data_IF_398824234548
#
_entry.id   IF_398824234548
#
_cell.length_a   1.000
_cell.length_b   1.000
_cell.length_c   1.000
_cell.angle_alpha   90.00
_cell.angle_beta   90.00
_cell.angle_gamma   90.00
#
_symmetry.space_group_name_H-M   'P 1'
#
loop_
_entity.id
_entity.type
_entity.pdbx_description
1 polymer ?
#
# COMPACT_ATOMS: atom_id res chain seq x y z
N UNK A 1 12.40 -34.93 -2.02
CA UNK A 1 11.85 -33.65 -0.90
C UNK A 1 13.19 -33.03 -0.91
N UNK A 2 13.16 -31.89 -1.89
CA UNK A 2 14.12 -30.89 -2.26
C UNK A 2 13.54 -29.46 -1.61
N UNK A 3 12.46 -29.40 -1.63
CA UNK A 3 11.81 -27.96 -1.12
C UNK A 3 11.29 -28.02 0.35
N UNK A 4 11.07 -27.00 1.06
CA UNK A 4 10.37 -26.81 2.55
C UNK A 4 9.07 -26.99 1.77
N UNK A 5 8.14 -26.97 3.10
CA UNK A 5 6.33 -27.77 2.54
C UNK A 5 6.10 -26.43 2.21
N UNK A 6 5.11 -26.46 0.91
CA UNK A 6 4.74 -24.56 0.33
C UNK A 6 3.61 -24.46 0.52
N UNK A 7 2.52 -25.03 1.35
CA UNK A 7 1.94 -24.41 2.13
C UNK A 7 1.93 -23.86 3.41
N UNK A 8 3.13 -23.58 4.19
CA UNK A 8 3.31 -23.00 5.29
C UNK A 8 5.00 -21.79 5.05
N UNK A 9 5.43 -22.58 4.24
CA UNK A 9 6.52 -21.42 3.37
C UNK A 9 6.32 -20.86 1.86
N UNK A 10 4.73 -20.13 2.05
CA UNK A 10 4.15 -19.88 0.49
C UNK A 10 5.37 -18.99 -0.09
N UNK A 11 5.97 -17.77 0.58
CA UNK A 11 6.74 -16.93 -0.11
C UNK A 11 8.33 -16.92 -0.12
N UNK A 12 8.98 -18.48 0.85
CA UNK A 12 10.01 -18.79 0.58
C UNK A 12 10.86 -18.91 -0.81
N UNK A 13 11.77 -18.46 -0.68
CA UNK A 13 12.85 -18.69 -2.21
C UNK A 13 13.04 -20.05 -3.22
N UNK A 14 13.09 -21.23 -1.92
CA UNK A 14 13.30 -22.55 -2.10
C UNK A 14 12.17 -23.20 -2.37
N UNK A 15 10.72 -22.98 -2.07
CA UNK A 15 9.54 -23.49 -2.61
C UNK A 15 9.43 -24.13 -4.17
N UNK A 16 9.11 -25.18 -4.12
CA UNK A 16 9.36 -26.18 -5.23
C UNK A 16 8.10 -25.33 -6.09
N UNK A 17 7.13 -24.77 -6.34
CA UNK A 17 6.31 -23.73 -7.35
C UNK A 17 6.27 -22.70 -6.75
N UNK A 18 6.24 -21.54 -7.27
CA UNK A 18 6.16 -20.31 -7.70
C UNK A 18 5.41 -19.62 -7.77
N UNK A 19 3.90 -19.39 -6.82
CA UNK A 19 2.56 -18.26 -7.36
C UNK A 19 2.67 -16.93 -7.19
N UNK A 20 3.95 -16.97 -7.77
CA UNK A 20 3.84 -15.25 -8.46
C UNK A 20 3.68 -15.15 -9.59
N UNK A 21 2.36 -13.72 -10.10
CA UNK A 21 2.18 -13.95 -11.27
C UNK A 21 2.29 -12.75 -12.50
N UNK A 22 2.89 -12.01 -11.58
CA UNK A 22 3.55 -10.70 -12.20
C UNK A 22 4.85 -10.02 -11.70
N UNK A 23 5.26 -9.25 -11.88
CA UNK A 23 6.55 -8.43 -12.11
C UNK A 23 6.48 -8.36 -9.70
N UNK A 24 7.77 -8.34 -9.36
CA UNK A 24 7.84 -8.30 -7.65
C UNK A 24 8.93 -9.20 -7.28
N UNK A 25 9.43 -8.79 -6.12
CA UNK A 25 9.81 -9.76 -5.09
C UNK A 25 8.74 -10.01 -3.96
N UNK A 26 8.16 -11.24 -4.57
CA UNK A 26 7.33 -12.14 -3.53
C UNK A 26 8.15 -12.95 -2.95
N UNK A 27 8.60 -13.58 -3.71
CA UNK A 27 9.48 -14.99 -2.79
C UNK A 27 11.05 -13.91 -2.53
N UNK A 28 11.04 -14.70 -0.81
CA UNK A 28 11.94 -13.83 -0.28
C UNK A 28 13.02 -15.18 0.03
N UNK A 29 14.20 -14.78 0.61
CA UNK A 29 15.65 -16.03 1.19
C UNK A 29 15.01 -15.45 3.11
N UNK A 30 14.93 -16.16 3.22
CA UNK A 30 14.11 -16.50 4.86
C UNK A 30 15.36 -17.19 5.52
N UNK A 31 15.28 -17.18 7.00
CA UNK A 31 15.62 -18.22 7.71
C UNK A 31 15.90 -19.61 6.97
N UNK A 32 14.46 -20.16 6.87
CA UNK A 32 14.37 -21.33 6.21
C UNK A 32 14.88 -21.93 5.32
N UNK A 33 15.67 -20.77 4.37
CA UNK A 33 16.71 -21.57 2.84
C UNK A 33 18.07 -21.82 4.39
N UNK A 34 18.26 -20.53 5.04
CA UNK A 34 19.61 -20.65 5.68
C UNK A 34 19.36 -21.43 6.54
N UNK A 35 19.04 -22.37 7.07
CA UNK A 35 18.65 -23.33 7.94
C UNK A 35 19.40 -24.59 7.15
N UNK A 36 18.35 -24.81 6.28
CA UNK A 36 19.36 -25.98 5.58
C UNK A 36 20.84 -25.62 4.93
N UNK A 37 20.96 -24.26 4.52
CA UNK A 37 22.34 -24.15 3.87
C UNK A 37 23.49 -24.17 5.04
N UNK A 38 23.32 -23.62 6.40
CA UNK A 38 24.09 -23.90 7.87
C UNK A 38 24.40 -25.29 7.63
N UNK A 39 23.12 -26.45 7.88
CA UNK A 39 23.82 -27.41 8.01
C UNK A 39 24.17 -28.19 7.06
N UNK A 40 24.89 -27.82 6.09
CA UNK A 40 25.55 -28.17 4.88
C UNK A 40 27.31 -28.10 5.25
N UNK A 41 27.30 -26.68 6.15
CA UNK A 41 28.85 -26.16 6.52
C UNK A 41 29.57 -25.45 5.51
N UNK A 42 29.05 -25.31 4.65
CA UNK A 42 29.58 -24.85 3.36
C UNK A 42 29.01 -23.67 3.37
N UNK A 43 28.90 -22.57 3.72
CA UNK A 43 28.51 -21.17 3.92
C UNK A 43 29.01 -20.03 4.90
N UNK A 44 29.22 -19.39 4.96
CA UNK A 44 28.95 -18.39 5.99
C UNK A 44 27.60 -17.57 5.79
N UNK A 45 27.00 -16.65 6.34
CA UNK A 45 25.65 -16.26 6.34
C UNK A 45 25.97 -14.45 6.67
N UNK A 46 25.39 -13.88 5.79
CA UNK A 46 24.95 -12.49 5.95
C UNK A 46 23.52 -12.38 6.42
N UNK A 47 23.27 -11.90 7.47
CA UNK A 47 21.85 -11.99 7.78
C UNK A 47 21.10 -10.39 7.62
N UNK A 48 21.77 -9.58 7.28
CA UNK A 48 21.26 -8.65 6.58
C UNK A 48 20.48 -8.51 5.51
N UNK A 49 20.48 -9.73 5.16
CA UNK A 49 19.94 -9.92 3.45
C UNK A 49 19.30 -10.84 3.66
N UNK A 50 18.31 -11.41 4.83
CA UNK A 50 17.74 -12.34 5.04
C UNK A 50 16.41 -11.51 5.48
N UNK A 51 15.31 -12.10 5.36
CA UNK A 51 13.86 -11.52 5.99
C UNK A 51 13.53 -12.41 6.78
N UNK A 52 12.29 -11.94 7.41
CA UNK A 52 12.03 -13.28 8.06
C UNK A 52 10.26 -13.91 6.73
N UNK A 53 10.27 -15.25 7.53
CA UNK A 53 9.19 -15.82 6.81
C UNK A 53 7.62 -14.93 7.88
N UNK A 54 6.68 -14.34 6.98
CA UNK A 54 5.46 -13.75 7.35
C UNK A 54 4.24 -14.87 7.78
N UNK A 55 4.30 -15.82 6.91
CA UNK A 55 3.21 -16.70 6.33
C UNK A 55 3.17 -17.13 7.58
N UNK A 56 2.19 -17.30 8.46
CA UNK A 56 2.50 -18.42 9.49
C UNK A 56 2.99 -17.94 11.61
N UNK A 57 3.79 -16.99 10.79
CA UNK A 57 4.55 -16.41 11.96
C UNK A 57 4.30 -15.34 12.53
N UNK A 58 4.05 -16.02 13.98
CA UNK A 58 3.38 -15.44 15.50
C UNK A 58 3.62 -13.84 15.36
N UNK A 59 5.02 -13.67 14.90
CA UNK A 59 5.12 -12.17 15.19
C UNK A 59 4.30 -11.15 14.30
N UNK A 60 3.93 -11.62 12.90
CA UNK A 60 3.32 -10.89 11.68
C UNK A 60 1.90 -10.80 12.49
N UNK A 61 1.05 -11.13 13.38
CA UNK A 61 -0.27 -11.19 14.10
C UNK A 61 -0.59 -10.39 15.59
N UNK A 62 0.09 -11.39 16.11
CA UNK A 62 0.12 -10.50 17.38
C UNK A 62 0.97 -11.60 18.67
N UNK A 63 1.87 -11.87 18.14
CA UNK A 63 3.34 -12.60 19.28
C UNK A 63 2.70 -14.08 19.34
N UNK A 64 1.77 -14.35 19.52
CA UNK A 64 1.46 -15.74 19.74
C UNK A 64 1.63 -17.09 19.00
N UNK A 65 1.58 -18.13 18.87
CA UNK A 65 1.76 -18.94 17.84
C UNK A 65 -0.13 -19.30 17.37
N UNK A 66 0.40 -19.42 16.11
CA UNK A 66 -1.10 -19.75 15.26
C UNK A 66 -1.57 -21.75 15.91
N UNK A 67 -2.73 -22.01 16.64
CA UNK A 67 -2.69 -23.65 16.73
C UNK A 67 -3.09 -23.88 15.54
N UNK A 68 -2.20 -25.37 15.61
CA UNK A 68 -2.26 -26.38 14.58
C UNK A 68 -2.13 -25.66 13.07
N UNK A 69 -1.53 -24.41 12.92
CA UNK A 69 -0.93 -23.87 11.73
C UNK A 69 -0.50 -24.69 10.63
N UNK A 70 0.94 -25.70 11.13
CA UNK A 70 1.44 -26.44 10.20
C UNK A 70 0.68 -27.68 9.90
N UNK A 71 0.02 -28.48 10.84
CA UNK A 71 -0.43 -29.14 10.69
C UNK A 71 -2.05 -29.72 10.38
N UNK A 72 -2.33 -28.90 11.30
CA UNK A 72 -4.19 -28.73 10.86
C UNK A 72 -4.63 -28.57 9.44
N UNK A 73 -5.93 -28.94 9.40
CA UNK A 73 -6.30 -28.35 8.23
C UNK A 73 -6.58 -26.58 7.87
N UNK A 74 -6.35 -26.17 6.56
CA UNK A 74 -6.09 -24.92 6.55
C UNK A 74 -7.50 -24.04 6.78
N UNK A 75 -8.32 -24.61 5.92
CA UNK A 75 -10.03 -23.76 6.51
C UNK A 75 -9.97 -23.78 7.80
N UNK A 76 -9.44 -24.16 9.23
CA UNK A 76 -9.74 -24.04 10.34
C UNK A 76 -8.64 -23.51 11.38
N UNK A 77 -7.30 -23.61 10.71
CA UNK A 77 -5.60 -23.31 11.36
C UNK A 77 -5.62 -21.50 10.68
N UNK A 78 -5.68 -21.40 9.53
CA UNK A 78 -5.56 -20.05 8.91
C UNK A 78 -5.99 -18.93 9.50
N UNK A 79 -5.85 -17.87 9.81
CA UNK A 79 -6.33 -16.69 9.73
C UNK A 79 -6.87 -16.22 8.85
N UNK A 80 -7.96 -14.96 9.22
CA UNK A 80 -8.79 -14.51 7.76
C UNK A 80 -7.48 -14.03 6.97
N UNK A 81 -8.31 -13.57 5.59
CA UNK A 81 -7.27 -13.21 4.44
C UNK A 81 -5.95 -13.83 4.34
N UNK A 82 -5.75 -15.13 4.57
CA UNK A 82 -4.85 -16.29 4.19
C UNK A 82 -5.29 -16.83 3.28
N UNK A 83 -6.75 -17.05 3.22
CA UNK A 83 -7.87 -18.02 2.27
C UNK A 83 -8.78 -16.62 1.57
N UNK A 84 -8.47 -17.01 -0.20
CA UNK A 84 -9.49 -16.60 -0.80
C UNK A 84 -10.55 -17.65 -0.55
N UNK A 85 -11.84 -17.18 -0.36
CA UNK A 85 -13.46 -17.45 0.22
C UNK A 85 -14.17 -16.37 -0.14
N UNK A 86 -15.54 -16.51 -0.58
CA UNK A 86 -16.86 -16.04 -0.21
C UNK A 86 -16.81 -14.77 0.85
N UNK A 87 -16.60 -15.36 1.77
CA UNK A 87 -16.42 -14.60 2.94
C UNK A 87 -15.44 -13.44 2.80
N UNK A 88 -14.41 -13.59 2.38
CA UNK A 88 -13.18 -12.53 2.02
C UNK A 88 -12.61 -12.40 0.70
N UNK A 89 -13.74 -11.82 0.05
CA UNK A 89 -13.60 -12.07 -1.74
C UNK A 89 -12.70 -11.14 -2.31
N UNK A 90 -11.83 -10.66 -1.21
CA UNK A 90 -11.02 -9.07 -1.41
C UNK A 90 -9.53 -9.65 -1.50
N UNK A 91 -9.27 -9.08 -2.71
CA UNK A 91 -7.62 -9.35 -3.59
C UNK A 91 -6.25 -9.17 -2.43
N UNK A 92 -6.42 -9.42 -1.42
CA UNK A 92 -5.31 -8.24 -0.72
C UNK A 92 -4.74 -9.64 -0.17
N UNK A 93 -3.48 -9.72 -0.14
CA UNK A 93 -2.87 -10.73 0.93
C UNK A 93 -2.96 -10.54 2.14
N UNK A 94 -2.59 -11.82 3.03
CA UNK A 94 -2.20 -11.76 4.09
C UNK A 94 -1.33 -11.02 4.73
N UNK A 95 -0.46 -10.27 4.42
CA UNK A 95 0.53 -9.64 4.56
C UNK A 95 0.39 -7.77 4.33
N UNK A 96 -0.54 -7.72 3.72
CA UNK A 96 -1.19 -6.45 2.84
C UNK A 96 -0.02 -6.07 1.95
N UNK A 97 0.85 -6.78 2.06
CA UNK A 97 2.56 -6.11 1.27
C UNK A 97 1.81 -6.80 -0.43
N UNK A 98 0.88 -7.46 -0.73
CA UNK A 98 0.56 -7.81 -2.14
C UNK A 98 -1.13 -7.80 -2.33
N UNK A 99 -1.33 -7.73 -3.68
CA UNK A 99 -2.84 -8.09 -3.63
C UNK A 99 -2.73 -9.05 -4.99
N UNK A 100 -3.89 -10.04 -5.17
CA UNK A 100 -4.35 -10.60 -6.48
C UNK A 100 -5.38 -11.41 -6.70
N UNK A 101 -5.73 -12.40 -7.69
CA UNK A 101 -6.32 -13.29 -7.82
C UNK A 101 -6.23 -14.47 -7.01
N UNK A 102 -7.29 -15.28 -6.46
CA UNK A 102 -7.16 -16.63 -6.32
C UNK A 102 -6.67 -17.72 -7.70
N UNK A 103 -6.28 -18.61 -7.03
CA UNK A 103 -5.81 -19.80 -7.82
C UNK A 103 -7.11 -20.73 -7.84
N UNK A 104 -8.21 -20.35 -7.06
CA UNK A 104 -9.55 -21.10 -6.68
C UNK A 104 -10.34 -21.87 -7.70
N UNK A 105 -10.38 -22.71 -7.46
CA UNK A 105 -11.26 -23.92 -8.72
C UNK A 105 -12.85 -24.46 -8.18
N UNK A 106 -13.63 -25.11 -8.82
CA UNK A 106 -14.73 -25.67 -8.55
C UNK A 106 -14.25 -27.35 -7.48
N UNK A 107 -14.74 -26.96 -6.59
CA UNK A 107 -14.58 -28.57 -5.99
C UNK A 107 -14.72 -29.48 -6.92
N UNK A 108 -13.86 -30.38 -6.55
CA UNK A 108 -13.28 -31.88 -7.12
C UNK A 108 -14.13 -33.04 -6.45
N UNK A 109 -15.15 -33.34 -7.76
CA UNK A 109 -15.89 -34.51 -6.92
C UNK A 109 -15.20 -36.03 -6.66
N UNK A 110 -15.04 -36.58 -5.31
CA UNK A 110 -14.47 -37.53 -5.40
C UNK A 110 -15.33 -38.96 -5.56
N UNK A 111 -14.67 -40.22 -5.45
CA UNK A 111 -13.58 -40.26 -6.41
C UNK A 111 -13.37 -39.69 -7.68
N UNK A 112 -12.15 -39.32 -8.12
CA UNK A 112 -11.96 -38.49 -9.77
C UNK A 112 -11.59 -39.06 -10.42
N UNK A 113 -11.94 -39.16 -11.74
CA UNK A 113 -10.95 -40.09 -12.33
C UNK A 113 -9.21 -39.44 -13.16
N UNK A 114 -9.03 -38.10 -12.79
CA UNK A 114 -8.08 -37.36 -12.67
C UNK A 114 -6.92 -37.92 -11.63
N UNK A 115 -6.00 -38.43 -12.39
CA UNK A 115 -5.43 -38.89 -11.32
C UNK A 115 -4.42 -37.56 -10.36
N UNK A 116 -4.20 -36.34 -11.17
CA UNK A 116 -3.56 -34.93 -10.42
C UNK A 116 -4.95 -34.72 -9.38
N UNK A 117 -5.99 -35.20 -8.98
CA UNK A 117 -6.29 -35.27 -7.99
C UNK A 117 -6.59 -36.16 -7.20
N UNK A 118 -6.10 -37.34 -7.39
CA UNK A 118 -6.01 -38.86 -6.52
C UNK A 118 -5.56 -38.27 -4.88
N UNK A 119 -4.71 -37.51 -4.89
CA UNK A 119 -3.86 -36.85 -3.46
C UNK A 119 -5.05 -36.09 -3.09
N UNK A 120 -5.72 -35.08 -3.12
CA UNK A 120 -6.78 -34.78 -2.96
C UNK A 120 -7.98 -35.34 -2.29
N UNK A 121 -8.42 -36.75 -3.04
CA UNK A 121 -9.56 -37.46 -3.02
C UNK A 121 -9.29 -38.31 -1.88
N UNK A 122 -8.22 -38.86 -1.55
CA UNK A 122 -7.44 -39.70 -0.33
C UNK A 122 -7.24 -39.12 0.62
N UNK A 123 -7.32 -37.51 0.79
CA UNK A 123 -7.05 -36.52 1.65
C UNK A 123 -8.35 -35.93 2.31
N UNK A 124 -9.21 -36.00 1.61
CA UNK A 124 -10.43 -34.76 1.51
C UNK A 124 -10.78 -34.08 2.11
N UNK A 125 -11.19 -34.43 3.73
CA UNK A 125 -11.44 -34.45 5.30
C UNK A 125 -10.07 -33.84 5.77
N UNK A 126 -9.10 -33.63 5.13
CA UNK A 126 -8.07 -32.48 5.47
C UNK A 126 -8.29 -30.93 4.97
N UNK A 127 -8.31 -31.47 3.06
CA UNK A 127 -8.03 -30.19 2.20
C UNK A 127 -9.33 -29.57 2.23
N UNK A 128 -10.45 -30.28 2.01
CA UNK A 128 -11.72 -29.41 2.73
C UNK A 128 -12.58 -29.81 3.38
N UNK A 129 -12.27 -29.55 4.84
CA UNK A 129 -12.86 -29.96 6.02
C UNK A 129 -14.10 -29.47 6.04
N UNK A 130 -14.35 -28.41 5.83
CA UNK A 130 -15.45 -27.40 5.82
C UNK A 130 -16.65 -27.55 4.36
N UNK A 131 -16.55 -28.61 3.51
CA UNK A 131 -17.01 -28.97 2.16
C UNK A 131 -17.27 -27.43 1.48
N UNK A 132 -16.39 -26.64 1.05
CA UNK A 132 -16.22 -25.36 0.48
C UNK A 132 -16.73 -26.32 -1.00
N UNK A 133 -17.19 -25.37 -1.67
CA UNK A 133 -17.47 -25.58 -3.66
C UNK A 133 -16.37 -25.50 -3.81
N UNK A 134 -16.08 -24.52 -3.31
CA UNK A 134 -14.05 -23.99 -4.00
C UNK A 134 -12.82 -24.71 -3.48
N UNK A 135 -11.78 -25.04 -4.13
CA UNK A 135 -10.10 -25.31 -3.33
C UNK A 135 -9.10 -24.86 -4.37
N UNK A 136 -7.91 -24.80 -3.77
CA UNK A 136 -6.97 -24.10 -4.61
C UNK A 136 -6.42 -25.48 -5.88
N UNK A 137 -5.88 -24.57 -6.90
CA UNK A 137 -5.84 -25.82 -7.90
C UNK A 137 -4.23 -26.59 -7.65
N UNK A 138 -3.35 -26.06 -6.99
CA UNK A 138 -2.02 -26.70 -6.69
C UNK A 138 -1.92 -27.45 -5.98
N UNK A 139 -1.33 -29.15 -5.82
CA UNK A 139 -1.30 -29.84 -4.96
C UNK A 139 0.07 -29.33 -4.34
N UNK A 140 1.26 -28.97 -4.71
CA UNK A 140 2.58 -28.78 -3.81
C UNK A 140 1.84 -27.98 -2.54
N UNK A 141 0.64 -27.17 -2.89
CA UNK A 141 0.12 -26.32 -1.76
C UNK A 141 -1.28 -26.72 -1.11
N UNK A 142 -0.86 -27.99 -1.06
CA UNK A 142 -2.51 -28.68 -0.40
C UNK A 142 -3.73 -28.48 -0.49
N UNK A 143 -3.46 -28.24 -2.25
CA UNK A 143 -5.13 -27.81 -2.42
C UNK A 143 -5.79 -26.06 -1.53
N UNK A 144 -4.88 -25.47 -0.94
CA UNK A 144 -5.44 -24.67 0.03
C UNK A 144 -5.71 -23.21 -1.44
N UNK A 145 -6.36 -22.63 -1.41
CA UNK A 145 -6.94 -21.44 -2.23
C UNK A 145 -6.41 -20.26 -1.89
N UNK A 146 -4.81 -19.98 -1.77
CA UNK A 146 -4.23 -18.62 -2.11
C UNK A 146 -4.22 -17.67 -2.50
N UNK A 147 -4.20 -16.52 -2.44
CA UNK A 147 -4.46 -15.86 -3.61
C UNK A 147 -2.80 -15.27 -3.95
N UNK A 148 -2.65 -15.10 -4.80
CA UNK A 148 -1.26 -15.08 -6.03
C UNK A 148 -1.23 -14.11 -6.45
N UNK A 149 0.30 -13.42 -6.01
CA UNK A 149 0.79 -12.33 -5.98
C UNK A 149 1.15 -11.38 -7.24
N UNK A 150 -0.18 -10.92 -7.42
CA UNK A 150 -0.57 -9.77 -8.87
C UNK A 150 0.15 -8.51 -8.89
N UNK A 151 0.53 -8.21 -7.54
CA UNK A 151 1.05 -6.87 -7.70
C UNK A 151 1.91 -6.56 -6.15
N UNK A 152 3.14 -6.47 -5.53
CA UNK A 152 3.61 -6.39 -4.52
C UNK A 152 4.01 -5.13 -4.48
N UNK A 153 3.62 -4.51 -3.16
CA UNK A 153 3.88 -3.51 -2.66
C UNK A 153 5.61 -3.07 -1.81
N UNK A 154 5.69 -1.72 -2.41
CA UNK A 154 7.15 -1.36 -2.21
C UNK A 154 7.34 -0.82 -0.75
N UNK A 155 8.47 -1.06 0.01
CA UNK A 155 8.86 -0.49 1.03
C UNK A 155 7.42 0.72 1.23
N UNK A 156 6.98 1.22 2.49
CA UNK A 156 6.17 2.23 3.07
C UNK A 156 5.38 2.04 2.21
N UNK A 157 4.58 1.37 1.35
CA UNK A 157 2.76 1.04 0.52
C UNK A 157 2.50 -0.29 1.43
N UNK A 158 1.68 -0.12 1.30
CA UNK A 158 0.47 -1.61 1.74
C UNK A 158 -0.91 -1.44 0.77
N UNK A 159 -1.32 -2.92 1.04
CA UNK A 159 -3.24 -2.52 0.61
C UNK A 159 -3.90 -3.24 1.13
N UNK A 160 -4.96 -2.57 2.00
CA UNK A 160 -5.91 -2.93 2.94
C UNK A 160 -6.88 -3.64 1.79
N UNK A 161 -7.84 -4.77 2.46
CA UNK A 161 -9.36 -5.20 1.59
C UNK A 161 -10.02 -3.83 1.05
N UNK A 162 -10.19 -3.94 -0.25
CA UNK A 162 -11.42 -3.40 -0.93
C UNK A 162 -10.34 -2.20 -2.13
N UNK A 163 -9.08 -2.21 -1.55
CA UNK A 163 -8.31 -0.90 -2.62
C UNK A 163 -7.67 -1.76 -3.62
N UNK A 164 -7.34 -0.60 -4.23
CA UNK A 164 -7.61 -1.12 -6.16
C UNK A 164 -5.53 -1.03 -6.04
N UNK A 165 -5.02 -0.63 -5.76
CA UNK A 165 -3.54 -0.07 -6.08
C UNK A 165 -3.09 0.05 -4.19
N UNK A 166 -1.80 -0.37 -4.03
CA UNK A 166 -0.85 0.33 -3.06
C UNK A 166 -0.77 1.37 -3.07
N UNK A 167 -0.85 1.99 -1.40
CA UNK A 167 -0.85 2.99 -0.76
C UNK A 167 0.30 3.39 0.34
N UNK A 168 0.95 4.46 0.44
CA UNK A 168 2.04 4.83 1.42
C UNK A 168 0.90 4.35 3.08
N UNK A 169 1.76 4.12 4.21
CA UNK A 169 0.55 3.90 5.51
C UNK A 169 1.74 4.27 6.50
N UNK A 170 0.97 4.60 7.38
CA UNK A 170 1.98 4.86 9.15
C UNK A 170 1.25 4.22 9.73
N UNK A 171 2.58 4.02 10.34
CA UNK A 171 2.21 2.82 12.15
C UNK A 171 1.98 4.03 13.27
N UNK A 172 1.57 4.09 13.69
CA UNK A 172 1.25 4.68 15.61
C UNK A 172 1.96 3.43 16.28
N UNK A 173 2.79 2.93 16.52
CA UNK A 173 3.05 1.37 17.01
C UNK A 173 1.66 0.48 16.70
N UNK A 174 1.75 0.29 17.46
CA UNK A 174 0.34 -0.78 17.22
C UNK A 174 -1.44 -0.80 17.64
N UNK A 175 -1.27 0.58 18.11
CA UNK A 175 -2.69 1.14 18.27
C UNK A 175 -3.28 1.66 17.00
N UNK A 176 -2.79 2.12 16.05
CA UNK A 176 -3.59 2.57 14.74
C UNK A 176 -2.64 2.84 13.94
N UNK A 177 -3.00 2.95 12.60
CA UNK A 177 -2.55 3.51 11.65
C UNK A 177 -3.14 4.32 10.67
N UNK A 178 -2.44 4.55 9.61
CA UNK A 178 -3.31 5.68 8.68
C UNK A 178 -2.73 5.37 7.22
N UNK A 179 -3.50 5.18 6.32
CA UNK A 179 -3.54 4.87 4.78
C UNK A 179 -3.81 5.34 3.37
N UNK A 180 -2.94 5.87 2.72
CA UNK A 180 -3.10 6.42 1.46
C UNK A 180 -4.22 5.62 0.48
N UNK A 181 -5.08 5.24 0.70
CA UNK A 181 -5.89 4.22 0.38
C UNK A 181 -6.15 4.75 -1.48
N UNK A 182 -6.31 6.16 -1.82
CA UNK A 182 -5.91 6.51 -3.05
C UNK A 182 -5.06 7.18 -2.84
N UNK A 183 -4.44 7.15 -4.16
CA UNK A 183 -3.12 8.29 -4.22
C UNK A 183 -3.88 9.45 -5.73
N UNK A 184 -3.37 10.78 -5.11
CA UNK A 184 -3.83 11.75 -6.07
C UNK A 184 -3.35 11.62 -7.38
N UNK A 185 -4.15 11.95 -8.27
CA UNK A 185 -4.01 11.89 -9.57
C UNK A 185 -4.74 12.97 -10.39
N UNK A 186 -4.33 13.34 -11.94
CA UNK A 186 -5.37 14.10 -12.34
C UNK A 186 -7.12 13.70 -12.14
N UNK A 187 -7.51 12.72 -11.64
CA UNK A 187 -8.59 12.18 -11.42
C UNK A 187 -9.10 12.37 -9.94
N UNK A 188 -8.47 11.91 -9.08
CA UNK A 188 -8.49 11.41 -7.78
C UNK A 188 -7.99 12.61 -6.71
N UNK A 189 -8.73 12.81 -5.69
CA UNK A 189 -8.07 13.48 -5.00
C UNK A 189 -7.77 12.19 -3.65
N UNK A 190 -6.05 12.90 -2.86
CA UNK A 190 -6.06 12.04 -2.20
C UNK A 190 -7.28 11.56 -1.03
N UNK A 191 -6.90 10.12 -0.32
CA UNK A 191 -7.66 9.51 0.08
C UNK A 191 -7.12 8.53 1.51
N UNK A 192 -6.62 9.71 2.76
CA UNK A 192 -6.49 9.02 3.69
C UNK A 192 -7.40 8.38 4.41
N UNK A 193 -7.83 6.75 4.75
CA UNK A 193 -8.00 5.98 5.80
C UNK A 193 -7.20 5.99 7.73
N UNK A 194 -7.62 6.15 8.22
CA UNK A 194 -7.68 6.31 9.26
C UNK A 194 -8.10 5.17 10.69
N UNK A 195 -7.35 3.91 10.40
CA UNK A 195 -7.55 2.70 11.34
C UNK A 195 -7.03 2.84 12.87
N UNK A 196 -8.15 2.33 13.57
CA UNK A 196 -7.79 2.31 15.09
C UNK A 196 -8.87 1.44 15.40
N UNK A 197 -8.37 0.72 16.38
CA UNK A 197 -9.35 -0.36 17.45
C UNK A 197 -10.73 -0.49 17.24
N UNK A 198 -11.33 1.07 17.38
CA UNK A 198 -12.94 1.41 17.07
C UNK A 198 -13.46 1.14 15.70
N UNK A 199 -12.46 1.01 14.41
CA UNK A 199 -12.42 0.86 13.67
C UNK A 199 -12.54 -0.25 12.36
N UNK A 200 -11.92 -1.38 13.74
CA UNK A 200 -12.05 -2.88 13.00
C UNK A 200 -12.94 -3.33 12.21
N UNK A 201 -12.98 -3.53 11.16
CA UNK A 201 -14.07 -3.98 10.17
C UNK A 201 -15.20 -3.08 9.46
N UNK A 202 -14.50 -1.69 9.78
CA UNK A 202 -15.46 -0.85 9.31
C UNK A 202 -14.96 -0.26 8.27
N UNK A 203 -15.80 0.21 7.15
CA UNK A 203 -15.98 0.06 5.58
C UNK A 203 -15.91 1.37 5.17
N UNK A 204 -15.06 2.18 4.45
CA UNK A 204 -15.03 3.03 3.98
C UNK A 204 -15.04 2.98 2.68
N UNK A 205 -15.89 3.63 2.06
CA UNK A 205 -16.38 3.87 0.47
C UNK A 205 -15.81 5.47 -0.21
N UNK A 206 -15.22 4.71 -1.45
CA UNK A 206 -14.93 6.31 -1.96
C UNK A 206 -14.94 5.90 -3.46
N UNK A 207 -16.10 6.65 -4.39
CA UNK A 207 -15.57 6.73 -5.93
C UNK A 207 -13.95 6.93 -6.56
N UNK A 208 -13.58 5.90 -7.21
CA UNK A 208 -12.29 6.38 -7.51
C UNK A 208 -12.45 6.56 -9.28
N UNK A 209 -12.05 7.45 -9.83
CA UNK A 209 -12.02 7.72 -11.15
C UNK A 209 -10.48 7.15 -11.62
N UNK A 210 -10.94 6.70 -13.01
CA UNK A 210 -9.91 5.99 -13.74
C UNK A 210 -10.00 6.53 -15.17
N UNK A 211 -9.05 6.31 -15.84
CA UNK A 211 -8.83 6.77 -17.51
C UNK A 211 -9.93 6.17 -18.19
N UNK A 212 -10.92 5.35 -17.93
CA UNK A 212 -11.70 4.59 -18.76
C UNK A 212 -13.48 4.53 -18.15
N UNK A 213 -13.46 5.57 -16.73
CA UNK A 213 -14.71 5.04 -16.09
C UNK A 213 -14.67 5.53 -14.33
N UNK A 214 -15.29 5.13 -13.63
CA UNK A 214 -14.99 5.42 -12.30
C UNK A 214 -15.72 4.23 -11.52
N UNK A 215 -14.64 3.28 -10.33
CA UNK A 215 -15.38 2.27 -9.65
C UNK A 215 -15.74 2.71 -8.07
N UNK A 216 -16.07 2.01 -7.71
CA UNK A 216 -16.43 2.27 -6.03
C UNK A 216 -15.45 1.22 -5.31
N UNK A 217 -14.69 2.08 -4.74
CA UNK A 217 -13.77 1.23 -3.78
C UNK A 217 -14.13 1.11 -2.27
N UNK A 218 -14.36 0.21 -1.72
CA UNK A 218 -15.02 -0.20 -0.34
C UNK A 218 -13.93 -0.88 0.44
N UNK A 219 -13.10 0.21 1.23
CA UNK A 219 -11.94 -0.41 1.57
C UNK A 219 -12.28 -0.73 3.57
N UNK A 220 -12.17 -1.59 3.96
CA UNK A 220 -11.91 -2.66 5.35
C UNK A 220 -10.72 -2.25 6.33
N UNK A 221 -10.50 -1.77 7.04
CA UNK A 221 -9.88 -1.47 8.20
C UNK A 221 -9.24 -2.94 8.88
N UNK A 222 -8.73 -3.59 8.71
CA UNK A 222 -8.09 -4.50 9.64
C UNK A 222 -7.74 -4.44 10.87
N UNK A 223 -7.56 -5.26 11.99
CA UNK A 223 -6.80 -4.69 13.00
C UNK A 223 -5.50 -4.13 12.99
N UNK A 224 -4.67 -3.11 13.80
CA UNK A 224 -3.59 -2.33 13.54
C UNK A 224 -2.62 -3.00 13.96
N UNK A 225 -2.91 -3.93 14.87
CA UNK A 225 -1.68 -4.66 15.39
C UNK A 225 -0.90 -5.37 14.63
N UNK A 226 -2.26 -6.55 13.75
CA UNK A 226 -2.35 -7.28 12.69
C UNK A 226 -1.21 -6.78 11.70
N UNK A 227 -1.94 -5.69 11.58
CA UNK A 227 -1.29 -4.79 9.75
C UNK A 227 0.08 -4.28 10.04
N UNK A 228 0.13 -3.50 11.33
CA UNK A 228 1.38 -2.83 11.05
C UNK A 228 2.31 -4.14 11.63
N UNK A 229 1.95 -5.08 12.37
CA UNK A 229 3.17 -6.45 12.66
C UNK A 229 3.41 -7.21 11.01
N UNK A 230 2.67 -7.16 10.33
CA UNK A 230 2.29 -7.85 9.11
C UNK A 230 3.71 -6.97 8.19
N UNK A 231 3.22 -5.75 8.06
CA UNK A 231 3.78 -4.93 6.86
C UNK A 231 5.30 -4.64 7.90
N UNK A 232 5.48 -4.62 8.78
CA UNK A 232 6.71 -4.34 9.38
C UNK A 232 7.53 -5.38 9.35
N UNK A 233 7.01 -6.52 9.56
CA UNK A 233 7.83 -8.03 9.38
C UNK A 233 8.36 -8.10 7.71
N UNK A 234 7.32 -7.79 6.93
CA UNK A 234 7.63 -8.33 5.90
C UNK A 234 9.07 -7.02 5.21
N UNK A 235 9.09 -6.07 5.64
CA UNK A 235 9.87 -5.21 5.33
C UNK A 235 11.63 -4.64 5.95
N UNK A 236 11.37 -6.02 6.91
CA UNK A 236 12.32 -6.08 7.39
C UNK A 236 13.14 -7.02 7.22
N UNK A 237 14.65 -6.83 7.52
CA UNK A 237 15.80 -7.74 7.77
C UNK A 237 16.33 -8.18 9.08
N UNK A 238 17.36 -9.51 8.93
CA UNK A 238 17.71 -9.96 10.51
C UNK A 238 18.79 -9.09 10.49
N UNK A 239 18.90 -8.31 12.03
CA UNK A 239 20.38 -7.78 12.20
C UNK A 239 21.19 -8.62 12.64
N UNK A 240 20.73 -10.04 13.05
CA UNK A 240 21.67 -11.12 13.90
C UNK A 240 21.36 -12.55 13.09
N UNK A 241 22.09 -13.24 13.83
CA UNK A 241 21.83 -14.83 13.62
C UNK A 241 20.53 -14.64 14.60
N UNK A 242 18.94 -15.63 13.75
CA UNK A 242 18.03 -15.91 13.74
C UNK A 242 18.06 -17.21 15.09
N UNK A 243 19.40 -18.00 15.09
CA UNK A 243 19.43 -19.54 15.92
C UNK A 243 19.69 -19.49 16.82
N UNK A 244 20.38 -18.39 17.43
CA UNK A 244 21.01 -18.37 18.65
C UNK A 244 20.51 -18.72 19.58
N UNK A 245 20.39 -19.18 20.75
CA UNK A 245 19.67 -19.30 21.61
C UNK A 245 19.00 -17.89 22.34
N UNK A 246 17.58 -17.64 22.38
CA UNK A 246 16.72 -16.34 23.14
C UNK A 246 16.67 -15.16 22.06
N UNK A 247 17.12 -15.56 20.66
CA UNK A 247 17.36 -14.57 19.53
C UNK A 247 16.08 -14.13 19.78
N UNK A 248 15.25 -12.61 19.38
CA UNK A 248 14.07 -12.62 19.40
C UNK A 248 13.76 -11.49 18.45
N UNK A 249 12.60 -11.57 17.43
CA UNK A 249 12.63 -10.40 16.55
C UNK A 249 12.38 -9.28 17.07
N UNK A 250 13.26 -8.10 16.70
CA UNK A 250 13.07 -6.82 17.46
C UNK A 250 12.16 -6.20 16.31
N UNK A 251 10.62 -6.66 16.40
CA UNK A 251 10.02 -5.57 15.40
C UNK A 251 9.91 -4.14 15.76
N UNK A 252 10.49 -2.87 15.11
CA UNK A 252 10.20 -1.88 14.81
C UNK A 252 9.46 -1.03 14.36
N UNK A 253 8.11 -0.57 14.45
CA UNK A 253 7.09 -0.20 13.87
C UNK A 253 8.04 0.97 13.41
N UNK A 254 7.88 1.45 11.82
CA UNK A 254 8.08 2.62 11.71
C UNK A 254 7.62 3.80 11.49
N UNK A 255 7.69 4.77 12.38
CA UNK A 255 6.42 5.70 12.71
C UNK A 255 6.69 6.90 11.38
N UNK A 256 7.17 6.85 10.00
CA UNK A 256 7.56 7.44 9.16
C UNK A 256 6.08 8.25 9.25
N UNK A 257 6.06 9.62 8.67
CA UNK A 257 5.02 10.51 8.91
C UNK A 257 4.08 10.15 7.01
N UNK A 258 2.65 9.91 7.10
CA UNK A 258 2.12 10.23 6.04
C UNK A 258 2.72 11.57 5.18
N UNK A 259 2.94 11.60 3.72
CA UNK A 259 2.99 11.90 2.85
C UNK A 259 1.99 12.62 2.42
N UNK A 260 1.30 14.04 2.75
CA UNK A 260 -0.07 14.37 2.22
C UNK A 260 0.75 15.35 1.42
N UNK A 261 -0.05 15.05 0.05
CA UNK A 261 0.45 15.78 -0.98
C UNK A 261 -0.81 16.27 -0.57
N UNK A 262 -0.07 17.57 -0.61
CA UNK A 262 -0.79 19.29 -1.25
C UNK A 262 -0.94 19.17 -2.84
N UNK A 263 -1.80 18.95 -3.09
CA UNK A 263 -1.94 19.45 -4.66
C UNK A 263 -2.22 21.17 -4.64
N UNK A 264 -0.47 21.50 -4.81
CA UNK A 264 -0.47 22.92 -4.85
C UNK A 264 -1.79 23.05 -6.25
N UNK A 265 -2.40 23.91 -6.02
CA UNK A 265 -3.23 24.58 -7.52
C UNK A 265 -2.20 25.55 -7.95
N UNK A 266 -0.91 24.91 -8.59
CA UNK A 266 -0.34 26.03 -9.88
C UNK A 266 -1.27 26.56 -10.55
N UNK A 267 -1.31 27.85 -10.05
CA UNK A 267 -2.88 28.47 -10.97
C UNK A 267 -2.35 28.06 -12.23
N UNK A 268 -3.11 27.47 -13.35
CA UNK A 268 -3.12 27.41 -14.81
C UNK A 268 -2.23 28.68 -15.40
N UNK A 269 -1.75 28.53 -16.29
CA UNK A 269 -0.14 29.22 -16.54
C UNK A 269 -1.20 30.58 -17.44
N UNK A 270 -2.79 29.97 -18.21
CA UNK A 270 -3.29 31.28 -18.51
C UNK A 270 -3.51 32.13 -17.36
N UNK A 271 -4.42 32.10 -16.02
CA UNK A 271 -4.32 32.93 -15.26
C UNK A 271 -3.15 33.46 -14.52
N UNK A 272 -2.12 32.82 -14.37
CA UNK A 272 -0.73 34.01 -13.97
C UNK A 272 -1.18 34.95 -14.83
N UNK A 273 -1.04 34.65 -16.30
CA UNK A 273 -0.60 35.42 -17.58
C UNK A 273 -1.64 36.45 -17.37
N UNK A 274 -2.91 35.93 -17.60
CA UNK A 274 -4.60 36.88 -16.96
C UNK A 274 -4.41 38.19 -16.11
N UNK A 275 -3.65 37.52 -14.66
CA UNK A 275 -3.25 38.55 -13.64
C UNK A 275 -2.14 39.53 -13.75
N UNK A 276 -0.91 38.60 -14.59
CA UNK A 276 -0.31 39.71 -14.46
C UNK A 276 -0.48 40.95 -15.62
N UNK A 277 -1.32 40.55 -16.77
CA UNK A 277 -1.76 41.50 -17.92
C UNK A 277 -2.60 42.45 -17.14
N UNK A 278 -3.39 42.20 -16.21
CA UNK A 278 -4.63 43.25 -15.28
C UNK A 278 -3.35 43.94 -14.37
N UNK A 279 -2.77 43.58 -13.44
CA UNK A 279 -1.66 44.24 -12.72
C UNK A 279 -0.80 45.11 -13.53
N UNK A 280 -0.19 44.83 -14.66
CA UNK A 280 0.43 45.79 -15.60
C UNK A 280 -0.13 47.28 -16.26
N UNK A 281 -1.63 46.86 -16.56
CA UNK A 281 -2.48 47.60 -17.39
C UNK A 281 -2.79 48.63 -15.85
N UNK A 282 -3.85 48.13 -14.84
CA UNK A 282 -3.45 49.32 -13.77
C UNK A 282 -2.46 50.10 -13.36
N UNK A 283 -1.19 49.62 -13.82
CA UNK A 283 0.04 50.11 -12.98
C UNK A 283 0.28 51.73 -13.95
N UNK A 284 0.09 51.11 -15.36
CA UNK A 284 0.21 51.65 -16.50
C UNK A 284 -0.77 53.10 -16.60
N UNK A 285 -2.06 52.64 -16.60
CA UNK A 285 -3.31 53.84 -16.53
C UNK A 285 -3.10 54.57 -15.03
N UNK A 286 -2.08 53.93 -14.21
CA UNK A 286 -2.12 55.01 -12.70
C UNK A 286 -1.28 55.90 -12.80
N UNK A 287 0.53 55.23 -13.58
CA UNK A 287 1.33 56.42 -14.04
C UNK A 287 0.73 57.16 -14.99
N UNK A 288 -0.10 56.95 -16.43
CA UNK A 288 -0.60 57.94 -17.01
C UNK A 288 -1.40 58.92 -16.59
N UNK A 289 -1.90 58.51 -15.21
CA UNK A 289 -3.08 59.56 -14.55
C UNK A 289 -2.39 60.15 -14.01
N UNK A 290 -1.30 60.00 -13.40
CA UNK A 290 -0.51 60.83 -12.59
C UNK A 290 0.62 61.85 -12.97
N UNK A 291 0.91 61.50 -14.03
CA UNK A 291 2.07 62.05 -15.44
C UNK A 291 1.23 63.43 -15.48
N UNK A 292 -0.32 62.83 -16.06
CA UNK A 292 -1.01 63.85 -16.65
C UNK A 292 -1.68 64.98 -15.77
N UNK A 293 -1.98 64.35 -14.60
CA UNK A 293 -2.35 65.31 -13.24
C UNK A 293 -1.17 65.86 -13.28
N UNK A 294 0.15 65.91 -12.88
CA UNK A 294 1.85 66.44 -12.95
C UNK A 294 1.56 67.82 -13.87
N UNK A 295 1.27 66.96 -15.09
CA UNK A 295 1.49 68.24 -16.19
C UNK A 295 0.43 69.45 -16.29
N UNK A 296 -0.94 69.27 -16.32
CA UNK A 296 -1.61 69.97 -16.29
C UNK A 296 -1.80 70.91 -14.80
N UNK A 297 -0.91 70.54 -13.92
CA UNK A 297 -0.88 71.37 -12.45
C UNK A 297 0.18 72.07 -12.92
N UNK A 298 1.24 71.41 -13.29
CA UNK A 298 2.50 72.60 -13.82
C UNK A 298 2.09 73.50 -14.71
N UNK A 299 1.23 73.27 -15.97
CA UNK A 299 0.96 74.31 -16.82
C UNK A 299 0.26 75.50 -16.35
N UNK A 300 -0.67 75.21 -15.08
CA UNK A 300 -1.70 75.91 -14.30
C UNK A 300 -0.19 77.38 -13.48
N UNK A 301 0.32 76.88 -12.96
CA UNK A 301 1.72 77.36 -12.62
C UNK A 301 1.95 78.47 -13.36
N UNK A 302 2.42 78.33 -14.65
CA UNK A 302 3.63 78.85 -15.24
C UNK A 302 2.29 79.97 -15.78
N UNK A 303 0.84 79.63 -16.27
CA UNK A 303 -0.32 80.54 -16.32
C UNK A 303 -0.53 82.07 -15.62
N UNK A 304 -0.40 81.25 -13.90
CA UNK A 304 -0.42 82.18 -12.55
C UNK A 304 0.97 83.07 -12.63
N UNK A 305 1.45 82.92 -12.63
CA UNK A 305 2.94 83.50 -12.49
C UNK A 305 3.05 84.43 -13.66
N UNK A 306 2.49 84.14 -14.90
CA UNK A 306 2.53 85.46 -16.18
C UNK A 306 1.46 86.15 -15.88
N UNK A 307 0.67 86.10 -14.97
CA UNK A 307 -0.69 87.45 -14.65
C UNK A 307 -0.27 88.07 -13.90
N UNK A 308 0.43 87.40 -12.71
CA UNK A 308 1.08 88.52 -11.48
C UNK A 308 1.67 89.64 -12.00
N UNK A 309 2.72 89.40 -13.41
CA UNK A 309 3.80 90.26 -13.96
C UNK A 309 3.68 91.28 -14.63
N UNK A 310 2.29 90.79 -14.91
CA UNK A 310 1.26 92.02 -15.90
C UNK A 310 0.74 93.03 -15.36
N UNK A 311 0.37 92.52 -14.28
CA UNK A 311 -0.27 93.41 -13.24
C UNK A 311 0.39 94.86 -12.24
N UNK A 312 1.48 94.69 -12.42
CA UNK A 312 3.07 95.55 -11.83
C UNK A 312 3.87 96.65 -12.46
N UNK A 313 2.97 96.69 -14.01
CA UNK A 313 3.21 98.16 -14.81
C UNK A 313 2.28 99.10 -14.49
N UNK A 314 1.87 99.94 -13.44
CA UNK A 314 0.91 101.42 -13.87
C UNK A 314 1.49 102.38 -12.96
N UNK A 315 2.66 102.99 -13.01
CA UNK A 315 2.65 104.03 -12.31
C UNK A 315 3.94 105.03 -12.72
#
# INVERSE_FOLDING_TARGET
MAHPESRVYMSEMMVGVNIQTNNGPFNRLTDVSMSFLIDTGNYDINWSMLQPIVLGNKDSINGKPIENFPTGAAQMSFPALYLSNNTYPDKSGFSFKFFGTSDAINTVKCPSNDSYYSYYCNGEKFYNVLDSSHIGSDWPYDYIPFKYPSNVCKNGEAVLPGMVTCGNYSCNGFESFSINAVQPDSYNKQFIINCTKDTIGKTFTKRVQQAWGSTKATVVCPDPERFCRSVTLEEMHFSSDPFVKGAQLDIKVSNAPLIVVHNSTTLPSYLILTICVVVFAVVAFTCVGIFGYCMLHSSKKEEKSKKEDNDAVDV
#
